data_IF_489527485133
#
_entry.id   IF_489527485133
#
_cell.length_a   1.000
_cell.length_b   1.000
_cell.length_c   1.000
_cell.angle_alpha   90.00
_cell.angle_beta   90.00
_cell.angle_gamma   90.00
#
_symmetry.space_group_name_H-M   'P 1'
#
loop_
_entity.id
_entity.type
_entity.pdbx_description
1 polymer ?
#
# COMPACT_ATOMS: atom_id res chain seq x y z
N UNK A 1 -16.29 8.09 26.64
CA UNK A 1 -17.26 8.11 25.57
C UNK A 1 -18.77 6.71 25.57
N UNK A 2 -19.85 7.43 25.42
CA UNK A 2 -20.73 6.26 25.03
C UNK A 2 -20.84 5.56 23.74
N UNK A 3 -21.41 4.50 23.93
CA UNK A 3 -21.41 3.76 22.22
C UNK A 3 -22.00 4.64 21.19
N UNK A 4 -22.70 5.61 20.97
CA UNK A 4 -22.95 6.27 20.05
C UNK A 4 -22.43 7.30 19.96
N UNK A 5 -21.12 8.12 20.98
CA UNK A 5 -19.82 8.85 20.75
C UNK A 5 -18.80 8.20 20.01
N UNK A 6 -18.46 6.58 20.06
CA UNK A 6 -17.57 6.23 19.81
C UNK A 6 -18.45 5.62 18.13
N UNK A 7 -18.98 5.75 17.94
CA UNK A 7 -20.03 5.75 16.74
C UNK A 7 -19.84 6.72 15.34
N UNK A 8 -20.56 7.92 16.23
CA UNK A 8 -19.97 8.99 15.33
C UNK A 8 -18.52 9.52 15.06
N UNK A 9 -17.48 9.31 16.07
CA UNK A 9 -15.84 8.89 16.06
C UNK A 9 -15.69 8.26 14.42
N UNK A 10 -15.75 6.86 15.05
CA UNK A 10 -15.92 5.98 13.54
C UNK A 10 -16.18 6.51 12.46
N UNK A 11 -17.65 6.89 12.34
CA UNK A 11 -18.03 7.44 10.42
C UNK A 11 -17.32 8.67 10.53
N UNK A 12 -16.96 9.87 10.72
CA UNK A 12 -16.26 10.71 10.83
C UNK A 12 -14.90 10.10 10.20
N UNK A 13 -14.24 9.71 10.78
CA UNK A 13 -12.96 9.19 10.66
C UNK A 13 -13.05 8.65 9.14
N UNK A 14 -14.05 7.74 8.91
CA UNK A 14 -13.82 6.91 7.50
C UNK A 14 -14.46 8.04 6.76
N UNK A 15 -15.34 9.16 6.66
CA UNK A 15 -15.56 9.61 5.87
C UNK A 15 -14.64 10.70 5.52
N UNK A 16 -13.88 11.29 6.55
CA UNK A 16 -12.79 12.36 6.34
C UNK A 16 -11.18 11.55 5.47
N UNK A 17 -11.19 10.41 5.51
CA UNK A 17 -10.82 9.20 4.91
C UNK A 17 -11.30 9.21 3.33
N UNK A 18 -12.39 9.05 3.45
CA UNK A 18 -12.74 9.11 2.30
C UNK A 18 -12.74 10.39 1.15
N UNK A 19 -12.76 11.39 2.00
CA UNK A 19 -12.58 12.78 1.64
C UNK A 19 -11.12 12.72 1.14
N UNK A 20 -10.28 12.39 2.01
CA UNK A 20 -9.08 12.86 1.36
C UNK A 20 -8.34 11.45 0.46
N UNK A 21 -9.26 10.86 -0.12
CA UNK A 21 -8.05 9.42 -0.85
C UNK A 21 -7.86 10.08 -2.14
N UNK A 22 -6.67 10.03 -3.16
CA UNK A 22 -6.55 9.58 -4.30
C UNK A 22 -7.04 8.72 -4.68
N UNK A 23 -7.41 8.75 -6.26
CA UNK A 23 -7.62 7.98 -7.18
C UNK A 23 -7.02 6.49 -7.08
N UNK A 24 -5.51 6.88 -7.03
CA UNK A 24 -4.72 5.69 -7.24
C UNK A 24 -4.47 4.69 -5.60
N UNK A 25 -4.57 5.63 -4.43
CA UNK A 25 -4.76 4.95 -2.91
C UNK A 25 -6.10 4.59 -3.06
N UNK A 26 -7.31 4.52 -3.92
CA UNK A 26 -8.32 4.29 -3.34
C UNK A 26 -8.94 3.06 -3.97
N UNK A 27 -8.34 2.73 -5.10
CA UNK A 27 -8.33 0.98 -5.53
C UNK A 27 -7.95 -0.06 -4.72
N UNK A 28 -7.49 0.66 -3.52
CA UNK A 28 -6.76 -0.94 -2.40
C UNK A 28 -8.26 -1.01 -1.18
N UNK A 29 -8.72 0.47 -1.07
CA UNK A 29 -9.76 0.87 -0.56
C UNK A 29 -11.45 0.08 -1.20
N UNK A 30 -11.21 0.02 -2.42
CA UNK A 30 -12.36 -0.49 -3.32
C UNK A 30 -12.30 -1.79 -3.19
N UNK A 31 -11.40 -2.44 -3.30
CA UNK A 31 -11.05 -3.62 -3.39
C UNK A 31 -11.64 -4.47 -2.31
N UNK A 32 -11.06 -4.25 -1.57
CA UNK A 32 -11.76 -4.19 0.37
C UNK A 32 -13.47 -4.18 0.17
N UNK A 33 -14.07 -3.13 -0.12
CA UNK A 33 -15.37 -2.87 -0.67
C UNK A 33 -15.65 -3.73 -1.47
N UNK A 34 -15.37 -4.73 -2.56
CA UNK A 34 -16.04 -5.02 -3.29
C UNK A 34 -16.01 -6.62 -2.80
N UNK A 35 -15.18 -6.56 -1.70
CA UNK A 35 -14.95 -8.45 -1.23
C UNK A 35 -15.67 -8.29 -0.04
N UNK A 36 -16.24 -7.26 0.61
CA UNK A 36 -17.41 -7.02 1.47
C UNK A 36 -18.72 -7.29 0.67
N UNK A 37 -18.84 -6.57 -0.66
CA UNK A 37 -20.22 -7.02 -1.00
C UNK A 37 -20.53 -8.50 -2.09
N UNK A 38 -19.13 -8.97 -1.46
CA UNK A 38 -19.05 -10.47 -2.30
C UNK A 38 -18.57 -10.30 -3.84
N UNK A 39 -18.36 -9.72 -4.40
CA UNK A 39 -17.38 -9.58 -5.68
C UNK A 39 -15.94 -10.19 -5.68
N UNK A 40 -15.71 -10.73 -6.54
CA UNK A 40 -14.15 -11.41 -6.51
C UNK A 40 -13.51 -10.20 -7.65
N UNK A 41 -12.75 -9.64 -6.91
CA UNK A 41 -12.20 -8.62 -8.24
C UNK A 41 -10.39 -9.47 -8.60
N UNK A 42 -10.67 -9.51 -10.15
CA UNK A 42 -9.81 -10.10 -11.21
C UNK A 42 -8.82 -9.06 -11.63
N UNK A 43 -9.18 -7.67 -11.98
CA UNK A 43 -7.96 -6.89 -12.13
C UNK A 43 -8.02 -5.62 -11.76
N UNK A 44 -7.10 -4.81 -11.25
CA UNK A 44 -7.23 -3.35 -11.58
C UNK A 44 -5.69 -3.16 -12.83
N UNK A 45 -6.85 -2.17 -12.97
CA UNK A 45 -6.17 -1.00 -14.23
C UNK A 45 -5.02 -0.79 -13.76
N UNK A 46 -3.74 -0.55 -14.58
CA UNK A 46 -2.55 0.07 -14.46
C UNK A 46 -2.88 1.76 -14.96
N UNK A 47 -3.85 1.96 -15.72
CA UNK A 47 -3.56 3.22 -16.57
C UNK A 47 -3.03 3.18 -17.48
N UNK A 48 -3.22 2.38 -18.96
CA UNK A 48 -2.99 2.19 -19.89
C UNK A 48 -3.87 2.76 -21.17
N UNK A 49 -3.60 2.81 -22.47
CA UNK A 49 -4.19 3.65 -23.27
C UNK A 49 -5.52 2.39 -23.66
N UNK A 50 -5.13 1.22 -23.46
CA UNK A 50 -6.40 0.12 -23.75
C UNK A 50 -7.48 -0.16 -22.92
N UNK A 51 -7.22 0.42 -21.67
CA UNK A 51 -8.01 -0.20 -20.70
C UNK A 51 -9.84 0.41 -21.02
N UNK A 52 -10.28 1.09 -22.02
CA UNK A 52 -11.70 1.81 -22.62
C UNK A 52 -12.31 2.23 -21.45
N UNK A 53 -12.25 2.81 -20.25
CA UNK A 53 -12.69 3.19 -19.46
C UNK A 53 -13.15 1.92 -17.93
N UNK A 54 -12.20 1.20 -17.84
CA UNK A 54 -12.50 0.18 -17.33
C UNK A 54 -11.08 0.22 -16.09
N UNK A 55 -11.39 0.80 -14.65
CA UNK A 55 -10.35 0.74 -13.63
C UNK A 55 -10.06 -0.43 -13.28
N UNK A 56 -10.97 -0.92 -12.87
CA UNK A 56 -11.48 -2.51 -11.80
C UNK A 56 -12.61 -3.41 -12.74
N UNK A 57 -11.81 -4.70 -12.97
CA UNK A 57 -12.64 -5.79 -13.10
C UNK A 57 -12.94 -6.73 -12.15
N UNK A 58 -14.26 -7.16 -12.19
CA UNK A 58 -14.66 -8.00 -11.14
C UNK A 58 -15.71 -9.28 -11.29
N UNK A 59 -15.80 -10.31 -10.82
CA UNK A 59 -17.08 -10.99 -10.96
C UNK A 59 -17.97 -11.05 -9.56
N UNK A 60 -19.43 -10.66 -9.86
CA UNK A 60 -20.55 -10.75 -8.73
C UNK A 60 -20.59 -12.20 -8.40
N UNK A 61 -21.37 -12.01 -7.07
CA UNK A 61 -21.88 -13.63 -6.15
C UNK A 61 -22.42 -14.72 -7.34
N UNK A 62 -23.15 -13.92 -8.18
CA UNK A 62 -23.74 -14.96 -9.46
C UNK A 62 -22.81 -15.49 -11.05
N UNK A 63 -21.62 -14.84 -10.74
CA UNK A 63 -20.92 -15.23 -11.64
C UNK A 63 -20.29 -14.30 -12.93
N UNK A 64 -21.51 -13.24 -12.94
CA UNK A 64 -21.85 -12.27 -14.00
C UNK A 64 -20.52 -10.94 -13.80
N UNK A 65 -19.87 -10.92 -15.05
CA UNK A 65 -18.64 -9.83 -15.24
C UNK A 65 -19.38 -8.37 -14.79
N UNK A 66 -18.47 -8.06 -13.87
CA UNK A 66 -18.45 -6.61 -13.23
C UNK A 66 -17.47 -5.58 -13.77
N UNK A 67 -17.73 -4.47 -14.69
CA UNK A 67 -16.57 -3.27 -14.93
C UNK A 67 -16.45 -2.04 -14.16
N UNK A 68 -15.85 -1.24 -13.38
CA UNK A 68 -15.74 -0.69 -12.77
C UNK A 68 -14.97 0.71 -13.21
N UNK A 69 -15.35 2.03 -12.88
CA UNK A 69 -14.44 3.31 -13.47
C UNK A 69 -14.84 4.31 -11.92
N UNK A 70 -13.56 4.34 -11.79
CA UNK A 70 -13.63 5.06 -10.39
C UNK A 70 -13.27 6.77 -10.68
N UNK A 71 -14.20 7.56 -9.92
CA UNK A 71 -13.37 8.63 -9.36
C UNK A 71 -13.19 9.10 -8.39
N UNK A 72 -12.07 9.64 -7.54
CA UNK A 72 -11.61 10.34 -6.07
C UNK A 72 -11.66 11.58 -6.27
N UNK A 73 -12.70 12.60 -5.76
CA UNK A 73 -13.09 13.57 -5.94
C UNK A 73 -12.67 14.78 -4.75
N UNK A 74 -11.55 13.60 -4.10
CA UNK A 74 -11.26 14.57 -2.34
C UNK A 74 -11.92 15.46 -1.31
N UNK A 75 -13.49 14.88 -1.93
CA UNK A 75 -14.74 15.45 -1.16
C UNK A 75 -15.56 16.61 -1.84
N UNK A 76 -14.56 16.74 -2.96
CA UNK A 76 -15.51 17.24 -4.14
C UNK A 76 -16.46 16.88 -4.71
N UNK A 77 -17.36 17.40 -5.38
CA UNK A 77 -18.58 16.95 -6.21
C UNK A 77 -18.27 16.87 -7.74
N UNK A 78 -19.04 15.92 -8.12
CA UNK A 78 -18.71 15.61 -9.85
C UNK A 78 -19.54 16.36 -10.62
N UNK A 79 -18.94 17.66 -10.97
CA UNK A 79 -19.32 19.21 -11.87
C UNK A 79 -19.96 18.47 -12.68
N UNK A 80 -20.72 19.24 -13.50
CA UNK A 80 -21.43 18.84 -15.32
C UNK A 80 -19.89 18.79 -16.08
N UNK A 81 -18.84 19.87 -16.15
CA UNK A 81 -18.12 20.08 -16.91
C UNK A 81 -17.14 18.65 -16.58
N UNK A 82 -16.83 18.43 -15.88
CA UNK A 82 -16.50 16.69 -15.65
C UNK A 82 -16.87 15.60 -15.77
N UNK A 83 -18.27 15.77 -15.99
CA UNK A 83 -19.16 14.65 -16.43
C UNK A 83 -18.48 14.71 -18.13
N UNK A 84 -19.16 15.43 -18.52
CA UNK A 84 -19.00 15.67 -20.06
C UNK A 84 -17.93 15.42 -20.42
N UNK A 85 -16.40 15.82 -19.93
CA UNK A 85 -15.02 15.33 -20.11
C UNK A 85 -14.93 13.46 -19.98
N UNK A 86 -15.25 13.45 -19.33
CA UNK A 86 -15.80 11.48 -19.20
C UNK A 86 -16.68 10.82 -20.02
N UNK A 87 -17.75 11.25 -20.27
CA UNK A 87 -18.98 10.33 -21.07
C UNK A 87 -18.34 9.64 -21.87
N UNK A 88 -17.36 10.03 -23.01
CA UNK A 88 -17.12 9.12 -23.68
C UNK A 88 -16.20 7.69 -23.00
N UNK A 89 -15.86 8.30 -22.01
CA UNK A 89 -14.95 6.72 -20.89
C UNK A 89 -16.03 5.76 -20.83
N UNK A 90 -17.07 6.68 -20.40
CA UNK A 90 -18.40 5.85 -19.40
C UNK A 90 -18.93 5.08 -20.79
N UNK A 91 -19.87 5.77 -21.39
CA UNK A 91 -19.89 5.20 -23.17
C UNK A 91 -18.95 3.84 -23.37
N UNK A 92 -17.52 3.70 -23.40
CA UNK A 92 -17.24 3.02 -23.56
C UNK A 92 -17.06 1.67 -22.92
N UNK A 93 -17.40 2.12 -21.45
CA UNK A 93 -17.14 0.99 -19.82
C UNK A 93 -18.46 0.44 -20.77
N UNK A 94 -19.40 1.25 -20.45
CA UNK A 94 -20.72 0.36 -20.97
C UNK A 94 -20.78 -0.13 -22.16
N UNK A 95 -20.26 0.18 -23.57
CA UNK A 95 -20.31 -0.62 -24.82
C UNK A 95 -19.45 -1.81 -25.05
N UNK A 96 -17.88 -1.51 -24.69
CA UNK A 96 -17.15 -2.16 -24.69
C UNK A 96 -17.18 -3.60 -24.50
N UNK A 97 -16.95 -4.73 -24.99
CA UNK A 97 -17.22 -5.92 -24.03
C UNK A 97 -15.34 -5.85 -23.18
N UNK A 98 -15.50 -6.60 -22.37
CA UNK A 98 -14.28 -6.97 -21.69
C UNK A 98 -12.97 -8.02 -21.91
N UNK A 99 -12.12 -7.28 -22.46
CA UNK A 99 -10.92 -8.32 -23.28
C UNK A 99 -9.89 -8.53 -21.91
N UNK A 100 -10.19 -9.28 -21.11
CA UNK A 100 -9.42 -9.96 -20.25
C UNK A 100 -9.50 -11.43 -20.01
N UNK A 101 -8.00 -12.27 -19.99
CA UNK A 101 -8.62 -13.65 -20.15
C UNK A 101 -9.25 -14.54 -19.02
N UNK A 102 -9.70 -14.00 -17.82
CA UNK A 102 -10.42 -14.12 -17.03
C UNK A 102 -11.57 -14.11 -17.64
N UNK A 103 -12.48 -13.78 -18.67
CA UNK A 103 -13.58 -13.11 -19.53
C UNK A 103 -13.59 -13.71 -20.31
N UNK A 104 -13.00 -14.72 -21.43
CA UNK A 104 -13.19 -15.19 -22.45
C UNK A 104 -14.22 -15.81 -23.01
N UNK A 105 -14.62 -16.56 -21.82
CA UNK A 105 -15.78 -17.54 -22.34
C UNK A 105 -17.21 -17.09 -22.05
N UNK A 106 -17.40 -15.61 -21.83
CA UNK A 106 -18.84 -14.77 -21.51
C UNK A 106 -19.19 -13.99 -22.54
N UNK A 107 -20.16 -14.94 -22.94
CA UNK A 107 -20.92 -14.63 -24.68
C UNK A 107 -22.11 -13.41 -23.97
N UNK A 108 -22.17 -13.20 -22.71
CA UNK A 108 -23.48 -12.24 -22.10
C UNK A 108 -22.33 -10.39 -21.85
N UNK A 109 -23.46 -9.89 -21.51
CA UNK A 109 -22.29 -8.20 -21.61
C UNK A 109 -22.06 -8.40 -19.77
N UNK A 110 -21.54 -7.26 -19.71
CA UNK A 110 -21.25 -7.11 -18.15
C UNK A 110 -21.81 -6.03 -17.51
N UNK A 111 -21.96 -6.01 -16.41
CA UNK A 111 -22.87 -4.89 -15.91
C UNK A 111 -21.13 -3.38 -15.90
N UNK A 112 -21.97 -2.36 -15.88
CA UNK A 112 -20.91 -1.28 -15.89
C UNK A 112 -21.01 -0.10 -14.85
N UNK A 113 -20.63 -0.36 -13.85
CA UNK A 113 -20.45 0.88 -12.47
C UNK A 113 -19.39 1.98 -12.78
N UNK A 114 -20.16 2.99 -12.21
CA UNK A 114 -19.51 4.58 -11.46
C UNK A 114 -19.09 4.43 -10.43
N UNK A 115 -18.31 4.21 -9.95
CA UNK A 115 -17.90 4.08 -8.46
C UNK A 115 -17.65 6.31 -8.41
N UNK A 116 -18.19 6.72 -7.62
CA UNK A 116 -17.67 8.01 -7.38
C UNK A 116 -17.47 8.52 -5.99
N UNK A 117 -16.21 8.68 -5.04
CA UNK A 117 -15.64 9.18 -3.98
C UNK A 117 -15.98 10.61 -3.74
N UNK A 118 -17.45 10.74 -3.67
CA UNK A 118 -17.83 12.16 -3.51
C UNK A 118 -19.67 12.33 -3.48
N UNK A 119 -19.88 13.65 -4.34
CA UNK A 119 -21.48 13.48 -4.45
C UNK A 119 -21.57 13.79 -6.17
N UNK A 120 -22.79 13.63 -6.71
CA UNK A 120 -23.22 13.90 -7.70
C UNK A 120 -23.61 15.62 -7.70
N UNK A 121 -23.04 16.19 -8.58
CA UNK A 121 -23.99 17.63 -8.63
C UNK A 121 -25.31 17.14 -9.31
N UNK A 122 -26.42 17.72 -9.02
CA UNK A 122 -28.09 17.91 -9.32
C UNK A 122 -28.15 17.44 -10.80
N UNK A 123 -27.18 18.42 -11.72
CA UNK A 123 -27.64 18.14 -13.15
C UNK A 123 -26.55 17.23 -13.76
N UNK A 124 -25.94 16.86 -12.97
CA UNK A 124 -25.24 15.52 -13.49
C UNK A 124 -26.19 14.11 -12.99
N UNK A 125 -26.58 14.19 -12.17
CA UNK A 125 -27.88 12.92 -11.66
C UNK A 125 -28.84 13.07 -12.39
N UNK A 126 -29.64 13.71 -13.09
CA UNK A 126 -30.58 14.51 -13.96
C UNK A 126 -29.95 13.83 -15.49
N UNK A 127 -28.86 14.57 -15.67
CA UNK A 127 -28.35 13.91 -17.15
C UNK A 127 -27.90 12.63 -17.09
N UNK A 128 -27.35 11.52 -16.39
CA UNK A 128 -27.19 10.71 -15.62
C UNK A 128 -28.41 9.75 -16.50
N UNK A 129 -29.80 9.86 -15.59
CA UNK A 129 -31.13 9.34 -15.69
C UNK A 129 -31.21 9.01 -16.81
N UNK A 130 -31.29 10.44 -17.85
CA UNK A 130 -31.93 10.70 -19.44
C UNK A 130 -30.85 9.71 -19.90
N UNK A 131 -29.78 9.79 -19.81
CA UNK A 131 -29.00 9.11 -20.69
C UNK A 131 -29.00 7.36 -20.22
N UNK A 132 -29.16 6.51 -19.33
CA UNK A 132 -30.09 5.46 -18.95
C UNK A 132 -30.75 5.00 -19.44
N UNK A 133 -31.88 6.00 -20.39
CA UNK A 133 -32.81 5.55 -21.28
C UNK A 133 -32.45 5.12 -22.77
N UNK A 134 -31.31 6.10 -23.23
CA UNK A 134 -30.39 5.91 -24.23
C UNK A 134 -29.76 4.59 -24.12
N UNK A 135 -29.12 4.63 -23.49
CA UNK A 135 -27.74 3.55 -23.01
C UNK A 135 -29.07 2.04 -23.10
N UNK A 136 -29.51 1.98 -22.49
CA UNK A 136 -30.71 0.58 -22.56
C UNK A 136 -31.16 0.29 -24.02
N UNK A 137 -31.79 1.50 -24.60
CA UNK A 137 -32.35 1.26 -25.83
C UNK A 137 -31.05 0.95 -27.07
N UNK A 138 -30.22 1.81 -26.84
CA UNK A 138 -28.72 1.54 -27.80
C UNK A 138 -27.95 0.16 -27.44
N UNK A 139 -28.00 -0.04 -26.76
CA UNK A 139 -27.33 -1.14 -25.61
C UNK A 139 -27.63 -2.39 -25.18
N UNK A 140 -28.59 -2.27 -24.64
CA UNK A 140 -29.21 -3.30 -23.94
C UNK A 140 -28.90 -3.53 -22.50
N UNK A 141 -28.25 -2.05 -21.86
CA UNK A 141 -27.36 -1.86 -20.92
C UNK A 141 -27.01 -0.82 -20.03
N UNK A 142 -27.69 -0.23 -19.08
CA UNK A 142 -26.82 1.31 -18.34
C UNK A 142 -25.83 0.72 -17.60
N UNK A 143 -25.82 2.38 -16.80
CA UNK A 143 -24.83 2.30 -16.00
C UNK A 143 -25.38 2.54 -14.17
N UNK A 144 -24.64 1.64 -13.75
CA UNK A 144 -24.82 1.63 -12.42
C UNK A 144 -24.01 2.81 -11.33
N UNK A 145 -24.74 3.53 -10.66
CA UNK A 145 -23.44 4.66 -9.99
C UNK A 145 -23.39 4.44 -8.10
N UNK A 146 -22.38 3.81 -7.98
CA UNK A 146 -21.60 4.14 -6.61
C UNK A 146 -21.70 5.57 -6.01
N UNK A 147 -22.38 5.64 -5.14
CA UNK A 147 -21.90 7.58 -4.54
C UNK A 147 -20.90 7.21 -3.22
N UNK A 148 -19.84 7.95 -2.23
CA UNK A 148 -19.82 8.11 -1.20
C UNK A 148 -20.57 7.42 -0.29
N UNK A 149 -21.81 7.97 -0.08
CA UNK A 149 -22.83 7.94 0.31
C UNK A 149 -22.91 5.97 0.62
N UNK A 150 -23.21 5.31 0.04
CA UNK A 150 -23.02 4.31 -0.17
C UNK A 150 -21.88 3.24 0.14
N UNK A 151 -20.38 3.96 0.04
CA UNK A 151 -19.19 3.40 0.32
C UNK A 151 -19.23 3.27 1.70
N UNK A 152 -18.94 4.66 2.38
CA UNK A 152 -19.21 5.27 3.64
C UNK A 152 -20.31 4.38 4.44
N UNK A 153 -21.35 3.75 4.18
CA UNK A 153 -22.63 2.61 5.10
C UNK A 153 -22.05 1.22 4.98
N UNK A 154 -21.37 0.69 3.74
CA UNK A 154 -20.74 -0.46 3.38
C UNK A 154 -19.51 -0.81 4.55
N UNK A 155 -18.54 0.12 4.30
CA UNK A 155 -17.07 0.31 4.89
C UNK A 155 -17.66 0.62 6.95
N UNK A 156 -18.81 1.31 7.04
CA UNK A 156 -19.25 1.19 8.77
C UNK A 156 -19.82 0.45 9.45
N UNK A 157 -20.87 -0.52 8.26
CA UNK A 157 -21.06 -0.85 9.16
C UNK A 157 -20.22 -2.80 8.99
N UNK A 158 -19.23 -2.86 8.05
CA UNK A 158 -17.89 -3.22 8.38
C UNK A 158 -17.30 -3.06 9.63
N UNK A 159 -16.82 -1.91 9.69
CA UNK A 159 -15.80 -1.23 11.02
C UNK A 159 -16.53 -1.81 12.26
N UNK A 160 -17.91 -1.23 12.19
CA UNK A 160 -18.50 -1.37 13.54
C UNK A 160 -18.45 -3.11 14.35
N UNK A 161 -18.45 -3.78 13.44
CA UNK A 161 -18.71 -4.94 13.39
C UNK A 161 -17.09 -5.37 14.25
N UNK A 162 -15.92 -4.85 13.80
CA UNK A 162 -14.74 -5.33 14.59
C UNK A 162 -14.06 -4.15 14.89
N UNK A 163 -14.57 -2.80 15.33
CA UNK A 163 -13.84 -2.14 16.30
C UNK A 163 -13.61 -2.53 17.40
N UNK A 164 -12.44 -2.43 17.75
CA UNK A 164 -11.99 -2.83 19.74
C UNK A 164 -12.64 -1.71 20.61
N UNK A 165 -13.24 -2.62 21.37
CA UNK A 165 -14.18 -2.08 22.37
C UNK A 165 -13.46 -0.94 23.45
N UNK A 166 -12.10 -0.96 23.50
CA UNK A 166 -11.07 -0.56 24.29
C UNK A 166 -11.10 1.01 24.25
N UNK A 167 -11.30 1.76 25.33
CA UNK A 167 -11.48 3.47 24.65
C UNK A 167 -9.70 3.69 24.34
N UNK A 168 -9.16 3.00 24.75
CA UNK A 168 -7.05 3.50 24.30
C UNK A 168 -6.78 2.55 23.08
N UNK A 169 -7.26 1.43 22.27
CA UNK A 169 -7.22 1.22 21.12
C UNK A 169 -8.00 2.45 19.90
N UNK A 170 -9.29 2.86 20.64
CA UNK A 170 -9.62 3.98 19.90
C UNK A 170 -8.59 5.23 20.04
N UNK A 171 -7.96 5.41 20.90
CA UNK A 171 -7.01 6.26 21.34
C UNK A 171 -5.97 6.48 20.53
N UNK A 172 -5.32 5.00 20.72
CA UNK A 172 -3.81 5.06 19.59
C UNK A 172 -4.38 4.54 18.07
N UNK A 173 -5.87 4.85 18.05
CA UNK A 173 -6.18 4.78 16.63
C UNK A 173 -5.67 6.11 16.21
N UNK A 174 -6.48 7.33 16.78
CA UNK A 174 -6.53 8.65 16.68
C UNK A 174 -4.71 9.49 16.53
N UNK A 175 -4.37 8.61 17.94
CA UNK A 175 -2.94 9.26 17.70
C UNK A 175 -2.10 8.97 16.22
N UNK A 176 -2.16 7.61 15.60
CA UNK A 176 -1.44 7.87 14.30
C UNK A 176 -2.06 8.61 13.40
N UNK A 177 -3.63 8.38 13.48
CA UNK A 177 -4.28 9.22 12.78
C UNK A 177 -4.00 10.75 12.41
N UNK A 178 -3.47 11.13 13.12
CA UNK A 178 -3.37 12.45 13.59
C UNK A 178 -1.97 12.85 13.48
N UNK A 179 -1.16 12.12 13.19
CA UNK A 179 0.45 12.51 13.34
C UNK A 179 0.75 13.21 11.98
N UNK A 180 1.79 13.95 11.59
CA UNK A 180 1.97 15.05 11.08
C UNK A 180 2.05 14.17 9.46
N UNK A 181 3.00 12.39 9.18
CA UNK A 181 3.44 11.78 8.80
C UNK A 181 4.53 12.05 7.80
N UNK A 182 5.28 12.96 8.50
CA UNK A 182 6.41 13.32 7.78
C UNK A 182 7.48 12.71 8.67
N UNK A 183 7.42 12.04 9.94
CA UNK A 183 8.44 10.85 10.56
C UNK A 183 8.10 9.71 10.05
N UNK A 184 8.99 8.90 10.65
CA UNK A 184 8.76 7.55 11.40
C UNK A 184 7.45 6.52 10.95
N UNK A 185 7.45 5.93 10.56
CA UNK A 185 6.06 5.21 11.20
C UNK A 185 6.31 4.72 12.97
N UNK A 186 5.53 4.80 13.86
CA UNK A 186 5.79 4.06 14.96
C UNK A 186 5.22 2.66 14.79
N UNK A 187 6.14 1.24 14.59
CA UNK A 187 5.94 0.20 13.96
C UNK A 187 5.52 -0.08 14.87
N UNK A 188 5.69 -0.35 16.32
CA UNK A 188 5.30 -0.66 17.68
C UNK A 188 3.55 -0.32 17.99
N UNK A 189 2.92 0.90 18.12
CA UNK A 189 2.16 1.31 17.89
C UNK A 189 0.98 1.14 17.17
N UNK A 190 1.73 0.82 15.92
CA UNK A 190 0.80 0.07 14.65
C UNK A 190 0.59 -1.25 14.86
N UNK A 191 1.33 -1.80 14.73
CA UNK A 191 1.05 -3.53 15.11
C UNK A 191 0.71 -3.93 16.04
N UNK A 192 0.66 -3.29 17.59
CA UNK A 192 -0.48 -3.47 18.42
C UNK A 192 -1.88 -2.85 18.09
N UNK A 193 -2.15 -1.82 17.17
CA UNK A 193 -3.38 -1.55 17.27
C UNK A 193 -3.70 -2.70 16.07
N UNK A 194 -2.93 -2.50 15.07
CA UNK A 194 -3.35 -3.99 13.83
C UNK A 194 -3.50 -5.42 14.71
N UNK A 195 -2.57 -5.97 15.68
CA UNK A 195 -3.30 -6.69 16.12
C UNK A 195 -4.55 -6.93 17.07
N UNK A 196 -5.21 -5.74 17.51
CA UNK A 196 -6.20 -5.63 17.79
C UNK A 196 -7.66 -6.22 17.09
N UNK A 197 -7.30 -5.56 15.59
CA UNK A 197 -8.07 -5.91 14.91
C UNK A 197 -8.24 -6.95 14.49
N UNK A 198 -7.28 -7.96 14.52
CA UNK A 198 -7.45 -9.07 14.29
C UNK A 198 -7.04 -9.85 15.31
N UNK A 199 -7.72 -10.08 16.50
CA UNK A 199 -7.96 -10.30 17.58
C UNK A 199 -8.81 -11.82 17.10
N UNK A 200 -8.90 -13.18 17.29
CA UNK A 200 -9.07 -14.58 16.54
C UNK A 200 -10.93 -13.95 17.77
N UNK A 201 -10.58 -13.79 18.96
CA UNK A 201 -11.99 -14.19 20.28
C UNK A 201 -12.78 -13.16 19.55
N UNK A 202 -12.46 -12.14 18.37
CA UNK A 202 -13.72 -11.49 18.07
C UNK A 202 -14.48 -11.60 16.79
N UNK A 203 -14.19 -12.87 16.10
CA UNK A 203 -14.33 -13.37 14.73
C UNK A 203 -14.92 -14.83 14.94
N UNK A 204 -16.31 -15.44 15.02
CA UNK A 204 -16.79 -16.98 14.81
C UNK A 204 -16.47 -17.31 13.68
N UNK A 205 -16.14 -18.23 12.88
CA UNK A 205 -16.38 -19.02 11.25
C UNK A 205 -15.50 -18.20 10.67
N UNK A 206 -14.90 -18.97 9.30
CA UNK A 206 -14.13 -18.51 8.31
C UNK A 206 -14.41 -17.60 7.86
N UNK A 207 -16.17 -17.24 7.56
CA UNK A 207 -16.62 -15.97 7.48
C UNK A 207 -16.44 -14.54 7.76
N UNK A 208 -16.48 -14.62 9.44
CA UNK A 208 -16.02 -13.61 9.87
C UNK A 208 -15.12 -13.31 10.08
N UNK A 209 -13.82 -14.34 10.10
CA UNK A 209 -12.78 -14.03 10.47
C UNK A 209 -12.22 -13.21 8.72
N UNK A 210 -12.56 -13.86 7.98
CA UNK A 210 -11.92 -13.17 6.53
C UNK A 210 -12.77 -11.83 6.16
N UNK A 211 -13.90 -11.25 6.77
CA UNK A 211 -14.32 -10.19 7.39
C UNK A 211 -13.70 -9.10 8.16
N UNK A 212 -13.27 -10.36 9.03
CA UNK A 212 -12.29 -9.30 10.17
C UNK A 212 -10.77 -8.70 9.61
N UNK A 213 -10.24 -9.69 8.66
CA UNK A 213 -8.91 -9.44 7.71
C UNK A 213 -9.22 -7.98 7.00
N UNK A 214 -10.28 -8.11 6.49
CA UNK A 214 -10.84 -7.03 5.31
C UNK A 214 -10.96 -5.39 6.48
N UNK A 215 -11.59 -5.26 7.46
CA UNK A 215 -11.93 -4.36 7.97
C UNK A 215 -10.87 -4.16 8.54
N UNK A 216 -8.73 -5.08 9.16
CA UNK A 216 -8.01 -4.78 9.98
C UNK A 216 -7.22 -3.99 8.88
N UNK A 217 -7.32 -4.25 7.44
CA UNK A 217 -6.93 -3.81 6.22
C UNK A 217 -7.46 -2.53 5.88
N UNK A 218 -8.95 -2.05 5.85
CA UNK A 218 -9.38 -0.73 5.65
C UNK A 218 -8.46 0.15 7.03
N UNK A 219 -8.76 -0.64 8.39
CA UNK A 219 -8.38 0.68 9.39
C UNK A 219 -6.77 0.48 9.22
N UNK A 220 -5.52 -0.41 8.43
CA UNK A 220 -4.12 0.06 7.95
C UNK A 220 -4.28 1.19 7.13
N UNK A 221 -5.22 0.80 6.32
CA UNK A 221 -5.22 1.97 5.15
C UNK A 221 -5.66 3.53 5.81
N UNK A 222 -6.50 3.49 6.96
CA UNK A 222 -6.77 4.93 7.35
C UNK A 222 -5.76 5.08 8.25
N UNK A 223 -5.14 4.65 9.12
CA UNK A 223 -3.93 4.83 9.84
C UNK A 223 -2.92 5.24 9.52
N UNK A 224 -2.39 4.54 8.09
CA UNK A 224 -1.72 5.17 6.91
C UNK A 224 -1.61 6.41 6.50
N UNK A 225 -2.85 6.86 6.38
CA UNK A 225 -3.63 8.32 5.31
C UNK A 225 -3.00 9.26 5.96
N UNK A 226 -2.47 9.89 6.85
CA UNK A 226 -0.67 10.65 6.92
C UNK A 226 -0.15 11.35 6.35
N UNK A 227 0.77 9.81 5.99
CA UNK A 227 1.93 9.63 5.48
C UNK A 227 1.63 9.29 4.01
N UNK A 228 0.40 9.19 3.71
CA UNK A 228 0.01 9.19 2.21
C UNK A 228 0.06 10.40 1.77
N UNK A 229 -0.31 11.58 2.70
CA UNK A 229 -0.76 13.14 2.32
C UNK A 229 0.48 13.60 2.10
N UNK A 230 1.63 13.05 3.18
CA UNK A 230 2.71 13.23 2.82
C UNK A 230 3.93 12.69 1.23
N UNK A 231 3.42 11.97 1.10
CA UNK A 231 3.45 10.93 0.04
C UNK A 231 4.73 10.40 0.99
N UNK A 232 4.90 9.94 2.02
CA UNK A 232 6.09 9.50 2.95
C UNK A 232 5.98 7.93 2.42
N UNK A 233 6.55 7.26 1.13
CA UNK A 233 6.65 6.47 0.61
C UNK A 233 7.12 5.09 1.93
N UNK A 234 8.00 5.50 2.31
CA UNK A 234 8.87 4.50 3.07
C UNK A 234 8.05 3.81 4.27
N UNK A 235 7.30 5.00 4.99
CA UNK A 235 6.44 4.86 6.08
C UNK A 235 4.96 3.94 5.57
N UNK A 236 4.70 4.02 4.70
CA UNK A 236 3.67 3.10 4.12
C UNK A 236 4.27 2.24 4.04
N UNK A 237 5.28 1.67 3.43
CA UNK A 237 5.42 0.41 2.61
C UNK A 237 5.99 -0.52 4.16
N UNK A 238 6.56 -0.13 4.90
CA UNK A 238 7.00 -0.27 6.37
C UNK A 238 5.36 -0.61 7.33
N UNK A 239 4.55 0.02 7.24
CA UNK A 239 3.27 -0.44 7.81
C UNK A 239 2.48 -1.13 6.79
N UNK A 240 2.46 -1.59 5.23
CA UNK A 240 2.05 -2.28 4.44
C UNK A 240 2.01 -4.03 4.75
N UNK A 241 4.17 -3.61 5.08
CA UNK A 241 4.76 -4.85 5.58
C UNK A 241 4.26 -5.31 6.66
N UNK A 242 4.13 -4.78 7.64
CA UNK A 242 3.75 -5.43 9.16
C UNK A 242 2.81 -6.17 8.87
N UNK A 243 1.45 -4.92 8.43
CA UNK A 243 0.42 -5.52 8.06
C UNK A 243 0.62 -7.02 7.36
N UNK A 244 1.34 -7.14 6.40
CA UNK A 244 1.25 -8.47 5.61
C UNK A 244 1.48 -9.62 6.56
N UNK A 245 3.01 -9.06 7.33
CA UNK A 245 3.19 -9.91 8.44
C UNK A 245 2.27 -10.65 9.70
N UNK A 246 1.36 -9.63 9.59
CA UNK A 246 0.28 -9.79 11.01
C UNK A 246 -0.72 -10.65 10.15
N UNK A 247 -0.60 -10.64 9.05
CA UNK A 247 -2.33 -11.48 8.33
C UNK A 247 -1.63 -12.75 8.43
N UNK A 248 -0.13 -12.97 7.79
CA UNK A 248 0.35 -14.62 7.53
C UNK A 248 0.61 -15.11 9.06
N UNK A 249 0.97 -14.06 9.72
CA UNK A 249 0.89 -14.67 11.33
C UNK A 249 -0.72 -15.14 11.85
N UNK A 250 -1.70 -14.81 11.55
CA UNK A 250 -3.02 -15.43 11.67
C UNK A 250 -3.14 -16.77 11.92
N UNK A 251 -2.48 -17.28 10.74
CA UNK A 251 -2.73 -18.82 10.30
C UNK A 251 -1.75 -19.96 10.18
N UNK A 252 -0.63 -18.75 10.86
CA UNK A 252 0.84 -19.31 11.09
C UNK A 252 1.21 -20.32 12.45
N UNK A 253 1.33 -21.52 12.33
CA UNK A 253 2.10 -22.33 12.70
C UNK A 253 2.99 -22.40 11.56
N UNK A 254 4.74 -22.84 12.13
CA UNK A 254 5.98 -23.27 10.92
C UNK A 254 5.34 -24.05 10.25
N UNK A 255 5.42 -24.22 8.87
CA UNK A 255 5.12 -25.05 8.19
C UNK A 255 3.48 -25.30 7.62
N UNK A 256 2.72 -24.37 8.01
CA UNK A 256 1.32 -24.65 7.27
C UNK A 256 1.18 -23.04 6.32
N UNK A 257 0.31 -24.03 4.89
CA UNK A 257 -0.10 -23.22 4.26
C UNK A 257 -1.18 -22.23 4.32
N UNK A 258 -0.69 -20.62 4.07
CA UNK A 258 -2.37 -20.11 4.45
C UNK A 258 -3.35 -20.68 3.90
N UNK A 259 -4.47 -20.23 4.41
CA UNK A 259 -5.62 -19.99 3.24
C UNK A 259 -5.80 -19.09 2.13
N UNK A 260 -6.59 -19.77 0.97
CA UNK A 260 -6.64 -18.90 -0.09
C UNK A 260 -6.82 -17.51 0.15
N UNK A 261 -7.84 -16.92 1.33
CA UNK A 261 -8.31 -15.77 2.17
C UNK A 261 -7.46 -15.03 2.71
N UNK A 262 -6.34 -15.42 3.34
CA UNK A 262 -5.35 -14.89 3.28
C UNK A 262 -4.43 -14.80 2.46
N UNK A 263 -4.31 -15.61 1.48
CA UNK A 263 -2.92 -15.19 0.34
C UNK A 263 -3.85 -14.21 -0.99
N UNK A 264 -5.10 -14.15 -0.76
CA UNK A 264 -5.44 -12.92 -1.18
C UNK A 264 -5.84 -11.50 -0.80
N UNK A 265 -5.46 -11.39 0.96
CA UNK A 265 -5.62 -10.03 0.96
C UNK A 265 -4.23 -10.04 1.02
N UNK A 266 -2.97 -11.10 1.25
CA UNK A 266 -1.66 -11.03 1.27
C UNK A 266 -1.90 -10.46 -0.13
N UNK A 267 -2.45 -10.93 -1.02
CA UNK A 267 -1.65 -10.65 -2.38
C UNK A 267 -2.27 -8.76 -2.88
N UNK A 268 -3.38 -8.65 -2.25
CA UNK A 268 -3.60 -6.94 -2.30
C UNK A 268 -2.26 -5.76 -1.75
N UNK A 269 -2.49 -6.36 -0.63
CA UNK A 269 -0.95 -5.42 0.25
C UNK A 269 0.43 -5.89 -0.49
N UNK A 270 0.36 -7.06 -0.95
CA UNK A 270 1.40 -6.71 -2.17
C UNK A 270 1.27 -5.93 -3.32
N UNK A 271 0.74 -5.69 -3.69
CA UNK A 271 0.37 -4.55 -4.92
C UNK A 271 0.50 -2.88 -4.46
N UNK A 272 -0.24 -2.76 -3.17
CA UNK A 272 0.36 -2.03 -2.49
C UNK A 272 1.64 -1.67 -2.17
N UNK A 273 2.21 -2.41 -1.80
CA UNK A 273 3.76 -2.40 -1.75
C UNK A 273 4.10 -1.97 -2.75
N UNK A 274 4.42 -2.93 -3.81
CA UNK A 274 4.99 -2.61 -5.29
C UNK A 274 4.13 -1.37 -5.85
N UNK A 275 3.14 -0.91 -5.63
CA UNK A 275 3.07 0.64 -6.06
C UNK A 275 3.23 1.36 -5.33
N UNK A 276 4.02 1.42 -4.06
CA UNK A 276 4.66 2.66 -3.13
C UNK A 276 5.82 2.32 -3.28
N UNK A 277 6.41 1.27 -3.76
CA UNK A 277 8.04 1.07 -4.17
C UNK A 277 8.21 1.77 -5.27
N UNK A 278 7.14 1.74 -5.90
CA UNK A 278 7.64 1.84 -8.23
C UNK A 278 7.50 3.45 -7.68
N UNK A 279 6.86 4.42 -7.10
CA UNK A 279 7.19 5.83 -6.75
C UNK A 279 7.86 6.87 -5.80
N UNK A 280 8.32 5.38 -4.64
CA UNK A 280 10.10 5.52 -4.47
C UNK A 280 11.26 5.89 -5.34
N UNK A 281 11.01 4.47 -6.10
CA UNK A 281 11.87 4.50 -7.35
C UNK A 281 11.91 5.12 -8.42
N UNK A 282 10.20 6.00 -8.97
CA UNK A 282 10.61 7.12 -9.59
C UNK A 282 10.79 8.37 -8.68
N UNK A 283 10.62 8.80 -7.94
CA UNK A 283 11.12 9.85 -7.08
C UNK A 283 12.81 9.73 -7.05
N UNK A 284 13.53 8.61 -6.78
CA UNK A 284 15.13 8.40 -6.79
C UNK A 284 15.93 8.92 -7.90
N UNK A 285 15.02 8.64 -9.05
CA UNK A 285 15.46 9.02 -10.72
C UNK A 285 15.15 10.14 -10.83
N UNK A 286 14.00 10.90 -10.78
CA UNK A 286 13.62 11.84 -11.39
C UNK A 286 13.98 13.05 -10.77
N UNK A 287 14.87 12.67 -9.39
CA UNK A 287 15.14 14.02 -8.28
C UNK A 287 16.65 13.41 -7.73
N UNK A 288 17.75 13.38 -8.63
CA UNK A 288 19.06 12.52 -7.96
C UNK A 288 19.65 13.75 -7.25
N UNK A 289 19.61 15.26 -7.32
CA UNK A 289 19.95 16.10 -6.65
C UNK A 289 19.70 15.68 -5.08
N UNK A 290 18.35 15.37 -4.44
CA UNK A 290 18.42 14.65 -3.14
C UNK A 290 19.42 13.77 -2.79
N UNK A 291 20.16 12.96 -3.45
CA UNK A 291 21.11 11.92 -3.23
C UNK A 291 22.57 12.47 -3.34
N UNK A 292 23.29 13.81 -3.72
CA UNK A 292 24.54 14.10 -4.35
C UNK A 292 24.32 14.64 -2.94
N UNK A 293 25.89 14.22 -2.25
CA UNK A 293 25.82 14.55 -0.75
C UNK A 293 25.94 15.89 -0.91
N UNK A 294 25.14 16.76 0.25
CA UNK A 294 25.85 18.34 0.50
C UNK A 294 26.50 18.46 1.80
N UNK A 295 27.66 19.74 1.32
CA UNK A 295 28.25 19.69 2.91
C UNK A 295 26.99 20.19 4.14
N UNK A 296 25.92 20.25 4.05
CA UNK A 296 25.31 20.63 5.18
C UNK A 296 24.46 19.30 5.60
N UNK A 297 24.53 18.18 4.77
CA UNK A 297 23.94 17.02 5.15
C UNK A 297 24.84 16.05 6.11
N UNK A 298 24.74 16.02 7.46
CA UNK A 298 26.39 15.17 8.01
C UNK A 298 26.59 13.73 6.93
N UNK A 299 27.42 13.26 6.67
CA UNK A 299 27.89 12.23 5.89
C UNK A 299 27.47 11.12 6.49
N UNK A 300 27.02 10.87 7.84
CA UNK A 300 26.06 9.88 8.51
C UNK A 300 24.94 9.34 7.78
N UNK A 301 23.92 10.52 8.19
CA UNK A 301 22.73 10.50 7.90
C UNK A 301 22.24 10.12 5.95
N UNK A 302 23.69 10.65 5.28
CA UNK A 302 23.65 10.42 4.37
C UNK A 302 24.26 8.99 3.52
N UNK A 303 24.71 8.30 4.28
CA UNK A 303 25.68 7.15 4.13
C UNK A 303 24.47 5.92 4.75
N UNK A 304 23.40 6.27 5.60
CA UNK A 304 22.34 5.80 6.22
C UNK A 304 21.02 5.68 5.30
N UNK A 305 20.73 6.84 4.90
CA UNK A 305 19.79 6.83 3.36
C UNK A 305 19.78 6.52 2.33
N UNK A 306 21.44 6.26 1.87
CA UNK A 306 21.68 5.36 0.42
C UNK A 306 21.66 4.13 1.13
N UNK A 307 22.33 3.17 1.97
CA UNK A 307 21.96 2.27 2.52
C UNK A 307 19.94 1.64 2.23
N UNK A 308 19.65 2.23 3.10
CA UNK A 308 18.19 2.02 2.93
C UNK A 308 17.74 2.68 1.38
N UNK A 309 18.01 3.23 0.52
CA UNK A 309 17.53 3.25 -0.76
C UNK A 309 18.16 2.24 -1.60
N UNK A 310 19.18 2.16 -1.84
CA UNK A 310 19.55 0.74 -2.54
C UNK A 310 19.15 -0.63 -1.99
N UNK A 311 18.79 -0.94 -1.20
CA UNK A 311 18.23 -2.22 -0.46
C UNK A 311 16.84 -1.91 -1.19
N UNK A 312 15.95 -1.08 -0.95
CA UNK A 312 14.53 -0.69 -1.31
C UNK A 312 14.29 -0.90 -2.66
N UNK A 313 15.28 -0.50 -3.48
CA UNK A 313 15.31 0.00 -4.98
C UNK A 313 16.14 -1.41 -5.47
N UNK A 314 16.59 -2.13 -4.72
CA UNK A 314 17.10 -4.05 -5.49
C UNK A 314 16.09 -4.76 -4.80
N UNK A 315 15.59 -4.95 -3.83
CA UNK A 315 13.72 -5.43 -3.56
C UNK A 315 12.92 -4.94 -4.86
N UNK A 316 12.69 -3.90 -4.98
CA UNK A 316 11.92 -3.40 -6.25
C UNK A 316 12.06 -4.23 -7.51
N UNK A 317 13.33 -4.51 -8.05
CA UNK A 317 14.34 -4.88 -9.16
C UNK A 317 14.10 -6.63 -9.10
N UNK A 318 13.69 -6.88 -8.13
CA UNK A 318 13.88 -8.44 -7.76
C UNK A 318 12.92 -8.68 -8.12
N UNK A 319 11.67 -7.92 -7.17
CA UNK A 319 10.65 -8.42 -7.26
C UNK A 319 8.79 -8.12 -7.86
N UNK A 320 9.55 -6.99 -8.52
CA UNK A 320 8.28 -5.82 -9.20
C UNK A 320 8.50 -5.35 -10.23
N UNK A 321 9.77 -5.31 -10.94
CA UNK A 321 10.21 -4.45 -11.79
C UNK A 321 10.15 -4.90 -13.17
N UNK A 322 9.71 -6.28 -13.21
CA UNK A 322 8.92 -6.66 -14.51
C UNK A 322 7.65 -6.31 -14.63
N UNK A 323 7.01 -6.49 -13.58
CA UNK A 323 5.72 -5.95 -13.06
C UNK A 323 5.39 -4.76 -13.25
N UNK A 324 6.30 -3.41 -13.06
CA UNK A 324 5.91 -2.11 -13.56
C UNK A 324 5.77 -1.36 -14.43
N UNK A 325 5.15 -0.33 -14.14
CA UNK A 325 4.98 0.95 -15.60
C UNK A 325 6.36 1.53 -16.14
N UNK A 326 7.18 0.89 -15.45
CA UNK A 326 8.55 2.12 -15.52
C UNK A 326 9.23 1.99 -17.11
N UNK A 327 9.60 2.49 -17.41
CA UNK A 327 10.35 2.66 -18.80
C UNK A 327 11.33 1.82 -18.59
N UNK A 328 11.89 1.67 -19.27
CA UNK A 328 13.38 0.85 -19.63
C UNK A 328 14.70 1.69 -19.18
N UNK A 329 14.26 3.02 -19.46
CA UNK A 329 15.48 3.65 -19.18
C UNK A 329 15.49 4.63 -17.72
N UNK A 330 14.06 3.81 -17.15
CA UNK A 330 14.31 4.05 -15.11
C UNK A 330 14.80 3.27 -14.63
N UNK A 331 14.41 2.02 -15.46
CA UNK A 331 14.69 0.80 -15.09
C UNK A 331 16.37 0.73 -15.05
N UNK A 332 17.28 0.99 -16.02
CA UNK A 332 18.25 1.09 -16.20
C UNK A 332 19.14 2.25 -15.40
N UNK A 333 18.05 3.37 -15.43
CA UNK A 333 18.83 4.28 -14.40
C UNK A 333 18.67 3.99 -13.06
N UNK A 334 17.75 3.51 -12.50
CA UNK A 334 17.60 3.10 -11.31
C UNK A 334 18.80 1.76 -10.81
N UNK A 335 19.39 1.01 -11.86
CA UNK A 335 20.06 0.05 -11.41
C UNK A 335 21.75 0.41 -11.81
N UNK A 336 22.01 1.81 -12.56
CA UNK A 336 23.20 2.43 -12.44
C UNK A 336 23.28 3.06 -10.90
N UNK A 337 21.80 3.54 -10.20
CA UNK A 337 21.88 3.86 -9.17
C UNK A 337 22.77 2.94 -8.51
N UNK A 338 22.10 1.81 -8.04
CA UNK A 338 22.27 0.77 -6.83
C UNK A 338 23.77 0.64 -7.39
N UNK A 339 24.11 0.37 -8.28
CA UNK A 339 25.21 0.68 -8.53
C UNK A 339 27.20 1.29 -8.27
N UNK A 340 26.14 2.92 -8.80
CA UNK A 340 27.09 3.68 -8.46
C UNK A 340 27.31 4.46 -6.74
N UNK A 341 26.05 3.46 -6.17
CA UNK A 341 25.86 4.08 -4.44
C UNK A 341 26.28 2.82 -3.54
N UNK A 342 26.63 1.98 -3.96
CA UNK A 342 26.64 0.46 -3.25
C UNK A 342 28.04 0.62 -2.42
N UNK A 343 28.99 1.04 -3.26
CA UNK A 343 30.15 1.48 -2.15
C UNK A 343 30.42 2.39 -1.23
N UNK A 344 29.08 3.54 -0.82
CA UNK A 344 28.50 4.22 -0.07
C UNK A 344 27.92 4.08 0.93
N UNK A 345 27.15 2.73 0.31
CA UNK A 345 26.05 1.95 1.62
C UNK A 345 26.48 1.21 2.75
N UNK A 346 26.44 1.08 4.02
CA UNK A 346 26.80 1.21 5.06
C UNK A 346 25.91 0.74 6.18
N UNK A 347 26.34 -0.49 6.11
CA UNK A 347 25.08 -0.99 7.16
C UNK A 347 24.93 -0.94 8.46
N UNK A 348 24.05 -0.06 8.71
CA UNK A 348 23.84 0.86 10.37
C UNK A 348 23.03 -0.75 10.73
N UNK A 349 23.49 -1.26 11.47
CA UNK A 349 23.16 -2.62 12.42
C UNK A 349 22.18 -3.64 11.51
N UNK A 350 22.39 -4.95 12.15
CA UNK A 350 21.54 -5.54 11.39
C UNK A 350 20.67 -6.06 11.11
N UNK A 351 19.84 -4.71 11.09
CA UNK A 351 18.60 -4.01 10.37
C UNK A 351 19.06 -3.84 8.60
N UNK A 352 20.02 -3.53 8.80
CA UNK A 352 20.67 -3.50 7.34
C UNK A 352 20.90 -4.23 6.51
N UNK A 353 20.91 -5.66 7.00
CA UNK A 353 21.14 -6.76 6.78
C UNK A 353 20.33 -7.31 5.27
N UNK A 354 18.73 -7.40 5.51
CA UNK A 354 18.05 -7.14 4.66
C UNK A 354 18.23 -6.72 3.90
N UNK A 355 18.28 -5.85 3.60
CA UNK A 355 18.56 -4.66 2.26
C UNK A 355 20.31 -4.81 1.72
N UNK A 356 21.18 -5.50 2.18
CA UNK A 356 22.69 -5.69 1.52
C UNK A 356 22.12 -7.03 1.06
N UNK A 357 21.30 -8.34 1.54
CA UNK A 357 20.86 -9.16 0.83
C UNK A 357 20.53 -8.94 -0.03
N UNK A 358 19.31 -7.95 0.07
CA UNK A 358 18.37 -7.92 -1.47
C UNK A 358 19.43 -7.46 -2.59
N UNK A 359 20.51 -6.50 -2.21
CA UNK A 359 21.27 -5.77 -3.21
C UNK A 359 22.06 -7.00 -3.68
N UNK A 360 22.58 -7.99 -2.64
CA UNK A 360 23.65 -8.93 -2.94
C UNK A 360 22.77 -9.92 -4.33
N UNK A 361 21.72 -10.48 -3.89
CA UNK A 361 20.12 -10.88 -4.94
C UNK A 361 20.36 -10.27 -5.92
N UNK A 362 20.16 -9.23 -6.10
CA UNK A 362 19.76 -8.35 -7.32
C UNK A 362 20.99 -8.34 -8.05
N UNK A 363 22.63 -8.02 -7.77
CA UNK A 363 23.53 -8.25 -8.32
C UNK A 363 23.74 -9.66 -9.22
N UNK A 364 23.68 -10.20 -8.36
CA UNK A 364 23.78 -12.17 -8.81
C UNK A 364 22.61 -12.12 -9.68
N UNK A 365 21.49 -12.06 -9.68
CA UNK A 365 20.29 -12.06 -10.80
C UNK A 365 20.19 -11.37 -12.06
N UNK A 366 20.77 -9.77 -11.93
CA UNK A 366 20.63 -9.34 -13.31
C UNK A 366 22.02 -9.06 -13.56
N UNK A 367 22.97 -8.93 -12.76
CA UNK A 367 24.63 -8.92 -13.32
C UNK A 367 25.49 -9.68 -13.69
N UNK A 368 25.33 -10.75 -13.10
CA UNK A 368 26.19 -11.59 -12.71
C UNK A 368 27.96 -11.19 -12.37
N UNK A 369 28.37 -10.13 -11.93
CA UNK A 369 29.62 -9.73 -11.87
C UNK A 369 30.01 -10.19 -10.43
N UNK A 370 30.75 -10.93 -10.67
CA UNK A 370 31.26 -11.86 -9.31
C UNK A 370 32.34 -11.03 -8.26
N UNK A 371 32.61 -9.32 -8.89
CA UNK A 371 33.58 -8.90 -8.08
C UNK A 371 32.77 -7.71 -7.20
N UNK A 372 31.39 -7.79 -7.53
CA UNK A 372 30.47 -7.02 -6.83
C UNK A 372 29.92 -7.67 -5.90
N UNK A 373 29.68 -9.26 -6.14
CA UNK A 373 29.27 -10.04 -5.42
C UNK A 373 30.08 -10.78 -3.83
N UNK A 374 31.44 -10.71 -4.39
CA UNK A 374 32.12 -10.82 -3.43
C UNK A 374 32.81 -9.58 -2.69
N UNK A 375 32.38 -8.64 -3.14
CA UNK A 375 33.09 -7.15 -2.11
C UNK A 375 31.40 -7.02 -1.42
N UNK A 376 30.40 -7.18 -1.52
CA UNK A 376 28.96 -6.85 -0.62
C UNK A 376 29.16 -8.67 0.47
N UNK A 377 29.43 -9.11 -0.11
CA UNK A 377 29.72 -10.53 1.38
C UNK A 377 30.99 -10.26 1.81
N UNK A 378 32.24 -9.67 1.69
CA UNK A 378 33.25 -9.02 2.18
C UNK A 378 32.92 -8.06 3.21
N UNK A 379 31.97 -6.82 2.64
CA UNK A 379 31.47 -5.86 3.46
C UNK A 379 30.58 -6.93 4.97
N UNK A 380 29.50 -7.49 4.63
CA UNK A 380 28.78 -8.38 5.37
C UNK A 380 29.53 -8.95 6.48
N UNK A 381 30.67 -9.58 6.13
CA UNK A 381 31.59 -10.37 6.44
C UNK A 381 32.42 -9.70 7.23
N UNK A 382 32.89 -7.99 7.42
CA UNK A 382 33.38 -7.64 7.88
C UNK A 382 33.10 -6.69 9.25
N UNK A 383 31.55 -6.34 8.94
CA UNK A 383 30.61 -5.54 9.81
C UNK A 383 30.39 -6.96 10.81
N UNK A 384 29.82 -8.51 10.57
CA UNK A 384 29.82 -9.08 11.11
C UNK A 384 30.53 -9.33 12.59
N UNK A 385 31.97 -9.52 11.64
CA UNK A 385 33.37 -9.49 12.20
C UNK A 385 33.71 -8.34 13.71
N UNK A 386 33.72 -6.54 12.90
CA UNK A 386 33.44 -5.85 13.76
C UNK A 386 32.18 -6.27 15.14
N UNK A 387 31.33 -6.37 14.69
CA UNK A 387 29.91 -6.31 15.76
C UNK A 387 30.29 -7.44 16.87
N UNK A 388 31.36 -8.23 16.34
CA UNK A 388 31.62 -9.40 17.28
C UNK A 388 32.90 -8.96 18.47
N UNK A 389 33.60 -8.29 17.81
CA UNK A 389 34.89 -7.88 18.39
C UNK A 389 34.94 -6.41 18.88
N UNK A 390 33.90 -5.49 18.61
CA UNK A 390 33.53 -4.42 19.18
C UNK A 390 32.49 -3.66 19.14
N UNK A 391 31.76 -4.49 20.36
CA UNK A 391 30.17 -4.13 20.41
C UNK A 391 29.84 -2.88 20.70
N UNK A 392 31.03 -1.53 20.57
CA UNK A 392 30.79 -0.07 19.96
C UNK A 392 31.20 0.56 19.05
N UNK A 393 31.73 -0.16 18.28
CA UNK A 393 32.23 0.14 16.77
C UNK A 393 31.02 -0.34 15.55
N UNK A 394 29.76 0.30 15.80
CA UNK A 394 28.98 0.84 15.22
C UNK A 394 28.19 -0.37 14.39
N UNK A 395 27.83 -1.36 14.68
CA UNK A 395 26.59 -2.16 14.17
C UNK A 395 25.66 -2.01 15.73
N UNK A 396 24.73 -1.45 15.75
CA UNK A 396 23.42 -1.32 16.84
C UNK A 396 22.84 -2.79 16.37
N UNK A 397 22.55 -3.27 17.67
CA UNK A 397 21.77 -4.42 17.90
C UNK A 397 21.07 -4.68 16.82
N UNK A 398 20.82 -5.78 15.77
CA UNK A 398 19.00 -6.53 15.44
C UNK A 398 17.99 -5.48 15.62
N UNK A 399 17.91 -5.36 16.83
CA UNK A 399 16.28 -4.55 17.90
C UNK A 399 16.19 -2.96 17.45
N UNK A 400 17.47 -2.69 16.86
CA UNK A 400 17.55 -1.04 16.59
C UNK A 400 16.74 -0.56 15.84
N UNK A 401 15.50 0.18 15.46
CA UNK A 401 15.21 1.11 14.35
C UNK A 401 15.98 1.76 14.28
N UNK A 402 15.62 2.42 12.58
CA UNK A 402 16.61 3.65 12.37
C UNK A 402 16.60 4.81 13.17
N UNK A 403 15.32 5.21 14.01
CA UNK A 403 15.71 6.27 14.63
C UNK A 403 16.73 6.42 15.77
N UNK A 404 16.46 5.29 16.40
CA UNK A 404 17.27 4.88 17.69
C UNK A 404 18.92 4.96 16.99
N UNK A 405 19.18 4.41 15.93
CA UNK A 405 20.70 4.50 15.12
C UNK A 405 21.03 5.88 15.11
N UNK A 406 19.93 6.51 14.81
CA UNK A 406 20.32 8.41 14.11
C UNK A 406 20.64 9.03 15.58
N UNK A 407 19.64 8.72 16.55
CA UNK A 407 19.95 9.23 17.83
C UNK A 407 21.06 8.76 18.51
N UNK A 408 21.69 7.73 18.73
CA UNK A 408 22.58 7.38 18.89
C UNK A 408 24.26 7.56 18.28
N UNK A 409 24.04 8.20 16.89
CA UNK A 409 25.01 8.92 16.09
C UNK A 409 25.00 10.33 16.25
N UNK A 410 24.21 11.03 16.95
CA UNK A 410 24.03 12.14 17.29
C UNK A 410 24.44 12.23 18.50
N UNK A 411 24.30 11.52 19.52
CA UNK A 411 24.81 11.56 21.00
C UNK A 411 26.32 11.10 20.95
N UNK A 412 27.30 11.17 20.97
CA UNK A 412 28.55 11.00 20.82
C UNK A 412 28.37 10.44 22.75
N UNK A 413 27.67 10.76 23.82
CA UNK A 413 27.75 10.37 24.70
C UNK A 413 27.53 9.25 25.82
N UNK A 414 26.49 8.56 24.81
CA UNK A 414 25.90 6.96 25.21
C UNK A 414 25.87 5.96 24.12
N UNK A 415 26.78 5.33 24.37
CA UNK A 415 26.59 3.70 23.52
C UNK A 415 24.99 3.38 24.09
N UNK A 416 24.70 2.82 23.28
CA UNK A 416 23.62 2.18 23.25
C UNK A 416 23.99 1.01 24.74
N UNK A 417 22.89 1.10 25.68
CA UNK A 417 22.88 0.03 26.31
C UNK A 417 23.16 -1.42 26.02
N UNK A 418 24.37 -1.87 26.01
CA UNK A 418 24.59 -3.36 25.45
C UNK A 418 23.49 -4.36 25.75
N UNK A 419 22.18 -5.00 25.19
CA UNK A 419 21.30 -6.01 25.28
C UNK A 419 22.55 -6.94 25.27
N UNK A 420 22.43 -7.57 26.56
CA UNK A 420 23.69 -8.67 26.43
C UNK A 420 23.04 -9.49 25.79
N UNK A 421 23.91 -10.34 24.84
CA UNK A 421 23.42 -11.72 24.08
C UNK A 421 23.02 -12.33 25.27
N UNK A 422 22.38 -12.99 25.77
CA UNK A 422 21.31 -14.23 26.37
C UNK A 422 21.35 -15.02 25.38
#
# INVERSE_FOLDING_TARGET
>A
LNESDRNGVLEKLLEDWLNSIDERSFNFAFSQYLLVEGYTAVHFSRHGEFEQGKDVLAIDREGGSCAFQLKALQGKKLKQSQWHDMQSQIEQLIRVPIKHSAFLHETGGHRAFLVVVGELDEGVRVEINDMQVVWRDKWGRGLEVITKGHLLRTLYDLQLAFMPTGLDKLRDLLTIYIEPGDDLLDKGKFSQLMESFLDPRQADGPKAKYRQMVSANIFASLALRPYYARENHFAIIEGWVLQYCLLLGQEGGAGKVPSAEVMQQCGLIRSEIARCLERLCLETVKRPHLFQGSPLIDRRFYEFRITILVGVISVFLLGFGQTSQMTSADIDALTAFVRAKLSKANPWGESAIPFLLAVYWFHRTCYYDISHEMRLLGLVASYCKESVSQPHAGIPNAYYGFQEIAEWQLDDSKPPESFGYR
#
